data_IF_388231663764
#
_entry.id   IF_388231663764
#
_cell.length_a   1.000
_cell.length_b   1.000
_cell.length_c   1.000
_cell.angle_alpha   90.00
_cell.angle_beta   90.00
_cell.angle_gamma   90.00
#
_symmetry.space_group_name_H-M   'P 1'
#
loop_
_entity.id
_entity.type
_entity.pdbx_description
1 polymer ?
#
# COMPACT_ATOMS: atom_id res chain seq x y z
N UNK A 1 22.01 -28.07 69.67
CA UNK A 1 21.34 -28.33 69.25
C UNK A 1 21.59 -27.06 68.50
N UNK A 2 22.22 -26.45 67.24
CA UNK A 2 22.08 -25.47 67.08
C UNK A 2 21.90 -25.31 65.54
N UNK A 3 20.57 -24.58 64.99
CA UNK A 3 19.92 -24.80 63.68
C UNK A 3 21.09 -23.87 62.86
N UNK A 4 21.69 -24.12 61.57
CA UNK A 4 22.27 -23.80 60.56
C UNK A 4 21.88 -23.34 59.83
N UNK A 5 21.47 -21.97 59.22
CA UNK A 5 20.98 -21.18 58.06
C UNK A 5 21.27 -20.90 57.15
N UNK A 6 20.64 -21.75 55.68
CA UNK A 6 21.06 -21.83 54.61
C UNK A 6 20.83 -20.34 53.56
N UNK A 7 21.82 -19.85 53.44
CA UNK A 7 21.78 -18.77 52.47
C UNK A 7 21.89 -19.00 51.03
N UNK A 8 19.94 -18.80 50.84
CA UNK A 8 19.93 -18.69 49.11
C UNK A 8 19.19 -17.79 48.54
N UNK A 9 20.00 -17.21 47.89
CA UNK A 9 19.47 -16.46 46.36
C UNK A 9 20.67 -15.47 46.22
N UNK A 10 21.52 -15.82 45.03
CA UNK A 10 22.27 -14.79 43.99
C UNK A 10 21.58 -15.54 42.69
N UNK A 11 20.16 -15.95 42.55
CA UNK A 11 19.92 -15.95 41.00
C UNK A 11 18.68 -14.91 40.17
N UNK A 12 18.15 -13.84 40.84
CA UNK A 12 17.45 -13.17 40.40
C UNK A 12 18.18 -11.74 39.79
N UNK A 13 19.27 -11.67 39.67
CA UNK A 13 19.87 -10.59 39.26
C UNK A 13 20.29 -10.58 37.69
N UNK A 14 20.72 -11.41 37.42
CA UNK A 14 20.71 -12.04 35.96
C UNK A 14 19.61 -11.65 34.62
N UNK A 15 18.79 -12.16 34.94
CA UNK A 15 17.53 -11.81 34.70
C UNK A 15 17.14 -10.32 33.84
N UNK A 16 17.15 -9.50 34.69
CA UNK A 16 16.96 -7.89 34.36
C UNK A 16 17.88 -7.03 33.75
N UNK A 17 19.25 -7.49 33.18
CA UNK A 17 19.92 -7.27 32.61
C UNK A 17 19.77 -7.50 30.81
N UNK A 18 18.97 -8.49 30.77
CA UNK A 18 18.90 -9.33 29.16
C UNK A 18 17.76 -8.01 28.57
N UNK A 19 16.62 -7.86 29.24
CA UNK A 19 15.69 -7.42 28.77
C UNK A 19 16.02 -5.22 28.11
N UNK A 20 16.86 -4.94 28.44
CA UNK A 20 17.43 -3.41 27.73
C UNK A 20 18.05 -3.81 26.40
N UNK A 21 18.55 -4.83 26.09
CA UNK A 21 19.01 -5.00 25.26
C UNK A 21 18.63 -4.79 23.61
N UNK A 22 17.02 -5.50 23.45
CA UNK A 22 16.01 -5.06 22.58
C UNK A 22 14.78 -3.55 22.28
N UNK A 23 15.49 -3.06 23.14
CA UNK A 23 14.43 -1.83 22.87
C UNK A 23 15.19 -0.81 22.36
N UNK A 24 16.36 -0.43 21.42
CA UNK A 24 16.96 0.31 20.85
C UNK A 24 16.92 0.61 19.50
N UNK A 25 16.57 -0.85 18.55
CA UNK A 25 16.30 -0.61 17.01
C UNK A 25 14.95 -0.31 16.28
N UNK A 26 13.84 0.05 16.99
CA UNK A 26 12.57 0.36 16.28
C UNK A 26 12.93 1.94 15.70
N UNK A 27 13.55 2.74 16.71
CA UNK A 27 13.23 4.06 15.83
C UNK A 27 13.68 4.92 14.83
N UNK A 28 14.60 4.22 14.67
CA UNK A 28 15.60 4.27 13.24
C UNK A 28 15.31 3.83 12.11
N UNK A 29 14.21 2.50 12.07
CA UNK A 29 13.66 2.27 10.79
C UNK A 29 11.95 3.04 10.18
N UNK A 30 11.56 3.24 11.83
CA UNK A 30 10.07 4.14 11.19
C UNK A 30 10.36 5.15 10.87
N UNK A 31 11.84 6.06 11.03
CA UNK A 31 11.59 7.40 10.41
C UNK A 31 11.64 7.12 8.68
N UNK A 32 13.06 6.44 8.66
CA UNK A 32 13.26 6.36 7.14
C UNK A 32 11.62 5.70 6.04
N UNK A 33 10.95 4.87 7.26
CA UNK A 33 9.92 4.75 6.02
C UNK A 33 8.72 6.40 6.10
N UNK A 34 8.64 6.89 6.82
CA UNK A 34 7.91 7.89 6.78
C UNK A 34 8.32 9.00 6.24
N UNK A 35 9.79 8.87 5.78
CA UNK A 35 10.51 10.18 4.65
C UNK A 35 10.30 9.73 3.02
N UNK A 36 10.65 8.05 3.42
CA UNK A 36 10.17 7.48 1.84
C UNK A 36 9.10 7.62 1.07
N UNK A 37 8.09 7.26 2.26
CA UNK A 37 6.62 7.72 1.88
C UNK A 37 6.21 9.08 1.33
N UNK A 38 6.59 10.16 2.35
CA UNK A 38 6.36 11.50 2.08
C UNK A 38 7.13 12.22 0.91
N UNK A 39 8.31 11.18 0.68
CA UNK A 39 8.90 11.77 -0.74
C UNK A 39 8.01 11.19 -2.17
N UNK A 40 7.67 10.37 -1.77
CA UNK A 40 6.48 9.75 -2.93
C UNK A 40 5.13 10.48 -3.20
N UNK A 41 4.88 10.19 -1.73
CA UNK A 41 3.83 11.26 -1.91
C UNK A 41 3.64 12.25 -2.51
N UNK A 42 4.14 13.20 -2.66
CA UNK A 42 5.02 14.74 -2.41
C UNK A 42 4.77 15.37 -3.95
N UNK A 43 5.16 13.96 -5.04
CA UNK A 43 4.83 14.09 -5.91
C UNK A 43 3.44 14.13 -6.40
N UNK A 44 2.38 13.28 -5.86
CA UNK A 44 0.95 13.52 -6.12
C UNK A 44 0.02 14.72 -5.71
N UNK A 45 -0.85 15.06 -6.08
CA UNK A 45 -1.56 16.07 -5.96
C UNK A 45 -2.63 15.44 -5.07
N UNK A 46 -2.67 14.44 -4.40
CA UNK A 46 -3.12 13.96 -3.15
C UNK A 46 -2.60 13.02 -2.35
N UNK A 47 -1.59 14.00 -1.46
CA UNK A 47 -0.72 13.58 -1.34
C UNK A 47 -1.09 13.11 0.58
N UNK A 48 -2.53 13.36 1.70
CA UNK A 48 -2.67 13.15 2.09
C UNK A 48 -3.56 11.56 1.78
N UNK A 49 -4.12 11.39 1.12
CA UNK A 49 -4.89 10.03 0.73
C UNK A 49 -3.45 8.92 0.24
N UNK A 50 -2.66 9.35 -0.31
CA UNK A 50 -1.59 8.61 -0.84
C UNK A 50 -0.94 7.83 0.61
N UNK A 51 -0.58 8.70 1.47
CA UNK A 51 0.40 8.72 2.83
C UNK A 51 -0.58 8.21 3.62
N UNK A 52 -1.79 8.17 3.90
CA UNK A 52 -2.92 7.80 4.28
C UNK A 52 -3.01 6.06 4.24
N UNK A 53 -3.05 5.58 2.64
CA UNK A 53 -3.23 4.65 2.41
C UNK A 53 -1.72 3.76 2.09
N UNK A 54 -0.85 4.50 2.15
CA UNK A 54 0.69 3.91 2.54
C UNK A 54 0.75 3.35 4.07
N UNK A 55 0.50 4.32 4.71
CA UNK A 55 0.67 4.08 5.83
C UNK A 55 0.09 3.05 6.71
N UNK A 56 -1.03 3.11 5.81
CA UNK A 56 -2.43 1.90 6.48
C UNK A 56 -1.85 0.40 5.76
N UNK A 57 -0.77 0.29 5.49
CA UNK A 57 -0.29 -0.74 5.12
C UNK A 57 1.20 -1.35 4.92
N UNK A 58 1.19 -2.74 5.74
CA UNK A 58 2.42 -3.31 6.85
C UNK A 58 3.67 -3.08 5.69
N UNK A 59 3.15 -3.49 4.34
CA UNK A 59 4.10 -4.00 3.15
C UNK A 59 4.79 -2.68 2.72
N UNK A 60 4.60 -1.05 3.16
CA UNK A 60 4.78 -0.03 3.06
C UNK A 60 6.27 0.50 4.07
N UNK A 61 6.69 -0.69 4.86
CA UNK A 61 7.62 -0.91 5.93
C UNK A 61 8.79 -1.19 5.36
N UNK A 62 8.90 -2.12 4.20
CA UNK A 62 10.02 -2.31 3.75
C UNK A 62 9.84 -2.70 1.84
N UNK A 63 8.91 -1.67 1.28
CA UNK A 63 8.45 -1.60 -0.17
C UNK A 63 9.23 -0.62 -0.73
N UNK A 64 9.84 -0.96 -1.29
CA UNK A 64 10.62 0.39 -2.57
C UNK A 64 9.29 0.91 -2.56
N UNK A 65 9.55 1.89 -4.40
CA UNK A 65 8.43 2.88 -4.85
C UNK A 65 7.18 1.84 -5.37
N UNK A 66 7.96 0.95 -5.99
CA UNK A 66 7.50 0.15 -7.08
C UNK A 66 6.08 -0.76 -5.90
N UNK A 67 6.42 -1.06 -4.66
CA UNK A 67 5.70 -1.56 -3.88
C UNK A 67 4.44 -1.16 -3.49
N UNK A 68 4.83 0.33 -3.36
CA UNK A 68 4.45 1.65 -3.08
C UNK A 68 3.02 2.08 -4.06
N UNK A 69 3.38 1.92 -5.55
CA UNK A 69 2.50 1.87 -6.72
C UNK A 69 1.56 0.48 -6.67
N UNK A 70 1.98 -0.67 -6.34
CA UNK A 70 1.63 -2.09 -6.05
C UNK A 70 -0.04 -1.90 -4.99
N UNK A 71 0.50 -1.28 -3.55
CA UNK A 71 -0.38 -1.25 -2.90
C UNK A 71 -1.72 -0.15 -3.54
N UNK A 72 -1.31 1.25 -3.66
CA UNK A 72 -2.25 2.12 -3.91
C UNK A 72 -2.77 1.20 -5.12
N UNK A 73 -2.28 0.44 -6.17
CA UNK A 73 -3.42 -0.28 -6.90
C UNK A 73 -4.28 -1.20 -6.63
N UNK A 74 -4.04 -2.06 -5.38
CA UNK A 74 -4.53 -3.06 -5.19
C UNK A 74 -6.13 -2.18 -3.85
N UNK A 75 -5.54 -0.78 -3.74
CA UNK A 75 -6.55 -0.23 -3.21
C UNK A 75 -7.84 0.48 -3.81
N UNK A 76 -7.13 1.18 -5.46
CA UNK A 76 -7.82 1.20 -6.85
C UNK A 76 -8.87 -0.03 -6.48
N UNK A 77 -8.28 -1.41 -6.78
CA UNK A 77 -9.30 -2.86 -7.33
C UNK A 77 -10.00 -3.18 -5.95
N UNK A 78 -9.72 -2.78 -4.93
CA UNK A 78 -10.76 -2.90 -4.24
C UNK A 78 -12.03 -2.44 -4.04
N UNK A 79 -11.72 -1.03 -4.08
CA UNK A 79 -12.64 -0.07 -4.41
C UNK A 79 -13.27 -0.25 -5.59
N UNK A 80 -12.92 -0.68 -6.84
CA UNK A 80 -13.79 -1.29 -7.84
C UNK A 80 -14.65 -2.00 -7.39
N UNK A 81 -14.53 -3.04 -6.82
CA UNK A 81 -15.04 -4.15 -6.36
C UNK A 81 -16.08 -3.85 -5.14
N UNK A 82 -15.68 -2.99 -4.11
CA UNK A 82 -16.58 -2.82 -2.94
C UNK A 82 -17.53 -1.63 -3.92
N UNK A 83 -17.48 -1.39 -4.78
CA UNK A 83 -18.57 -0.52 -5.15
C UNK A 83 -19.35 -1.09 -5.91
N UNK A 84 -19.17 -2.43 -6.77
CA UNK A 84 -19.34 -2.85 -7.86
C UNK A 84 -21.01 -4.12 -6.80
N UNK A 85 -20.02 -4.69 -5.90
CA UNK A 85 -20.70 -5.38 -4.52
C UNK A 85 -21.78 -4.45 -3.83
N UNK A 86 -22.30 -3.27 -3.85
CA UNK A 86 -23.11 -2.97 -2.99
C UNK A 86 -23.93 -1.52 -3.29
N UNK A 87 -23.70 -0.99 -4.55
CA UNK A 87 -24.72 0.11 -4.83
C UNK A 87 -24.71 -0.48 -6.14
N UNK A 88 -25.74 -1.06 -6.99
CA UNK A 88 -26.06 -1.64 -8.58
C UNK A 88 -25.55 0.22 -9.30
N UNK A 89 -24.06 0.00 -9.69
CA UNK A 89 -24.34 1.02 -10.78
C UNK A 89 -25.17 0.84 -11.85
N UNK A 90 -26.08 1.54 -11.95
CA UNK A 90 -27.45 1.39 -12.99
C UNK A 90 -26.81 2.83 -13.89
N UNK A 91 -26.23 2.47 -14.69
CA UNK A 91 -25.55 3.07 -16.19
C UNK A 91 -24.38 2.00 -16.72
N UNK A 92 -23.88 2.69 -17.69
CA UNK A 92 -22.73 2.07 -18.78
C UNK A 92 -21.66 1.43 -17.49
N UNK A 93 -21.34 1.70 -16.86
CA UNK A 93 -20.46 0.87 -15.97
C UNK A 93 -20.76 0.22 -14.92
N UNK A 94 -21.87 -0.52 -14.79
CA UNK A 94 -22.16 -1.55 -14.17
C UNK A 94 -21.31 -3.21 -13.85
N UNK A 95 -21.45 -3.82 -12.83
CA UNK A 95 -20.15 -4.95 -12.75
C UNK A 95 -19.88 -5.98 -13.76
N UNK A 96 -21.59 -5.65 -14.55
CA UNK A 96 -21.29 -6.98 -15.78
C UNK A 96 -21.04 -6.20 -17.27
N UNK A 97 -20.67 -4.17 -17.49
CA UNK A 97 -20.38 -3.99 -18.19
C UNK A 97 -19.14 -4.81 -19.14
N UNK A 98 -18.96 -4.05 -20.49
CA UNK A 98 -17.40 -4.62 -20.80
C UNK A 98 -16.72 -3.37 -20.57
N UNK A 99 -16.66 -2.48 -19.92
CA UNK A 99 -15.89 -1.16 -19.32
C UNK A 99 -15.44 -1.36 -18.30
N UNK A 100 -16.79 -1.69 -16.95
CA UNK A 100 -16.02 -2.65 -15.55
C UNK A 100 -15.04 -3.72 -15.68
N UNK A 101 -15.23 -4.58 -16.83
CA UNK A 101 -14.43 -5.83 -16.70
C UNK A 101 -13.21 -5.10 -17.60
N UNK A 102 -13.02 -4.44 -18.61
CA UNK A 102 -11.57 -3.84 -19.12
C UNK A 102 -11.29 -3.09 -17.90
N UNK A 103 -11.94 -2.73 -17.06
CA UNK A 103 -11.02 -1.51 -15.83
C UNK A 103 -10.41 -2.97 -14.68
N UNK A 104 -11.47 -3.80 -14.29
CA UNK A 104 -10.66 -4.57 -13.34
C UNK A 104 -9.56 -5.44 -13.94
N UNK A 105 -9.40 -5.63 -15.83
CA UNK A 105 -8.07 -6.30 -16.15
C UNK A 105 -7.28 -5.66 -16.36
N UNK A 106 -6.97 -4.30 -16.32
CA UNK A 106 -6.17 -3.45 -16.71
C UNK A 106 -5.20 -3.13 -15.40
N UNK A 107 -6.44 -2.90 -14.28
CA UNK A 107 -6.01 -2.47 -12.62
C UNK A 107 -5.25 -4.08 -12.16
N UNK A 108 -5.39 -4.89 -12.77
CA UNK A 108 -5.12 -6.52 -12.28
C UNK A 108 -3.71 -6.73 -13.12
N UNK A 109 -3.93 -6.51 -14.31
CA UNK A 109 -2.82 -6.32 -14.86
C UNK A 109 -1.35 -5.52 -15.13
N UNK A 110 -1.54 -3.98 -14.52
CA UNK A 110 -0.75 -3.56 -14.02
C UNK A 110 -0.01 -4.12 -12.66
N UNK A 111 -0.95 -4.11 -11.53
CA UNK A 111 -0.40 -4.87 -10.30
C UNK A 111 0.51 -5.87 -10.25
N UNK A 112 0.30 -6.97 -11.73
CA UNK A 112 0.64 -8.38 -12.12
C UNK A 112 2.17 -8.18 -12.62
N UNK A 113 2.37 -6.66 -13.52
CA UNK A 113 3.19 -6.72 -14.31
C UNK A 113 4.77 -5.84 -13.20
N UNK A 114 3.37 -4.91 -12.10
CA UNK A 114 4.73 -4.77 -11.10
C UNK A 114 4.99 -5.08 -10.24
N UNK A 115 4.35 -6.37 -9.85
CA UNK A 115 4.70 -7.53 -8.78
C UNK A 115 6.17 -8.57 -9.33
N UNK A 116 5.79 -9.27 -10.38
CA UNK A 116 5.95 -10.19 -11.25
C UNK A 116 6.86 -10.31 -12.37
N UNK A 117 6.99 -9.15 -12.69
CA UNK A 117 7.47 -8.68 -14.09
C UNK A 117 8.69 -7.69 -14.00
N UNK A 118 9.74 -8.24 -14.71
CA UNK A 118 10.74 -7.04 -14.67
C UNK A 118 10.30 -6.20 -16.14
N UNK A 119 9.19 -6.01 -16.30
CA UNK A 119 9.18 -5.19 -17.50
C UNK A 119 8.85 -4.06 -16.63
N UNK A 120 9.40 -2.49 -18.08
CA UNK A 120 9.23 -0.95 -17.66
C UNK A 120 7.88 -1.00 -17.27
N UNK A 121 8.09 0.22 -16.07
CA UNK A 121 7.13 0.95 -15.54
C UNK A 121 5.96 1.22 -16.41
N UNK A 122 6.56 1.73 -17.55
CA UNK A 122 5.93 2.39 -18.68
C UNK A 122 4.02 1.27 -18.65
N UNK A 123 4.52 0.10 -19.25
CA UNK A 123 3.84 -0.82 -19.19
C UNK A 123 2.34 -0.95 -17.87
N UNK A 124 2.75 -0.49 -16.88
CA UNK A 124 2.10 -0.18 -15.80
C UNK A 124 0.97 0.81 -15.71
N UNK A 125 1.37 2.12 -16.12
CA UNK A 125 1.18 3.63 -16.37
C UNK A 125 -0.30 3.63 -17.90
N UNK A 126 0.65 2.58 -18.55
CA UNK A 126 -0.29 2.33 -19.93
C UNK A 126 -1.53 1.96 -19.74
N UNK A 127 -1.59 0.75 -18.84
CA UNK A 127 -3.35 0.17 -17.98
C UNK A 127 -3.53 0.73 -17.21
N UNK A 128 -2.93 1.91 -16.06
CA UNK A 128 -3.90 2.93 -15.29
C UNK A 128 -4.19 3.90 -16.31
N UNK A 129 -3.63 4.34 -17.54
CA UNK A 129 -4.50 5.36 -18.17
C UNK A 129 -5.75 4.94 -18.76
N UNK A 130 -5.40 3.90 -19.79
CA UNK A 130 -6.46 2.77 -20.06
C UNK A 130 -8.03 2.54 -18.98
N UNK A 131 -7.18 2.38 -17.84
CA UNK A 131 -8.74 2.31 -16.85
C UNK A 131 -8.88 3.54 -16.53
N UNK A 132 -8.44 5.00 -16.37
CA UNK A 132 -9.05 5.94 -16.18
C UNK A 132 -10.19 6.36 -17.02
N UNK A 133 -9.38 5.97 -18.60
CA UNK A 133 -10.14 6.56 -19.95
C UNK A 133 -11.38 5.59 -19.72
N UNK A 134 -11.63 4.07 -19.50
CA UNK A 134 -12.86 3.45 -19.04
C UNK A 134 -13.76 4.01 -17.92
N UNK A 135 -13.17 4.42 -16.87
CA UNK A 135 -13.79 5.31 -15.93
C UNK A 135 -14.36 6.54 -16.24
N UNK A 136 -13.53 7.25 -17.57
CA UNK A 136 -14.57 8.61 -17.80
C UNK A 136 -15.41 8.61 -18.99
N UNK A 137 -15.65 7.44 -19.54
CA UNK A 137 -16.84 7.03 -19.89
C UNK A 137 -18.05 6.78 -19.24
N UNK A 138 -17.65 5.98 -17.70
CA UNK A 138 -18.80 6.17 -17.11
C UNK A 138 -19.58 7.44 -16.49
N UNK A 139 -20.93 7.49 -16.45
CA UNK A 139 -21.43 8.79 -16.37
C UNK A 139 -21.50 8.93 -14.62
N UNK A 140 -21.10 7.56 -13.82
CA UNK A 140 -21.14 7.66 -12.64
C UNK A 140 -19.65 7.43 -11.61
N UNK A 141 -18.46 7.61 -12.61
CA UNK A 141 -17.55 7.32 -12.08
C UNK A 141 -16.99 7.94 -10.83
N UNK A 142 -16.54 6.68 -9.90
CA UNK A 142 -16.00 7.23 -8.38
C UNK A 142 -14.77 8.24 -8.85
N UNK A 143 -14.76 9.19 -8.16
CA UNK A 143 -13.76 10.60 -8.32
C UNK A 143 -12.40 9.94 -7.51
N UNK A 144 -13.24 9.05 -6.49
CA UNK A 144 -11.96 8.53 -5.53
C UNK A 144 -11.26 7.23 -6.27
N UNK A 145 -11.72 6.37 -7.21
CA UNK A 145 -10.76 5.77 -8.32
C UNK A 145 -9.90 6.16 -9.10
N UNK A 146 -10.47 7.28 -10.20
CA UNK A 146 -9.46 8.15 -10.56
C UNK A 146 -7.86 8.83 -9.68
N UNK A 147 -8.38 9.03 -8.90
CA UNK A 147 -7.68 9.84 -7.87
C UNK A 147 -6.78 8.68 -7.39
N UNK A 148 -7.00 7.45 -7.22
CA UNK A 148 -5.73 6.21 -6.44
C UNK A 148 -5.03 6.07 -7.77
N UNK A 149 -5.73 5.70 -9.04
CA UNK A 149 -4.78 5.57 -10.31
C UNK A 149 -4.03 6.52 -10.09
N UNK A 150 -4.16 7.92 -10.73
CA UNK A 150 -3.40 8.83 -10.72
C UNK A 150 -2.49 8.65 -9.93
N UNK A 151 -2.59 8.63 -8.43
CA UNK A 151 -1.38 8.85 -7.19
C UNK A 151 -0.44 7.45 -7.42
N UNK A 152 -0.80 6.42 -8.27
CA UNK A 152 -0.10 5.44 -8.30
C UNK A 152 0.55 5.98 -9.88
N UNK A 153 0.24 6.81 -10.44
CA UNK A 153 1.09 6.74 -11.96
C UNK A 153 2.15 7.70 -11.24
N UNK A 154 2.02 8.98 -10.90
CA UNK A 154 2.86 9.88 -9.82
C UNK A 154 3.83 9.31 -9.28
N UNK A 155 3.47 8.53 -8.40
CA UNK A 155 4.38 7.62 -7.62
C UNK A 155 5.63 6.52 -8.71
N UNK A 156 4.96 6.10 -9.65
CA UNK A 156 5.59 5.12 -10.50
C UNK A 156 6.30 6.24 -11.88
N UNK A 157 6.38 6.91 -12.26
CA UNK A 157 6.72 7.96 -12.82
C UNK A 157 8.17 8.03 -12.86
N UNK A 158 8.51 8.30 -11.59
CA UNK A 158 10.38 8.41 -11.10
C UNK A 158 10.55 7.09 -11.27
N UNK A 159 9.88 5.95 -11.44
CA UNK A 159 11.22 5.06 -11.60
C UNK A 159 11.46 5.02 -13.16
N UNK A 160 12.96 4.80 -13.23
CA UNK A 160 13.35 4.89 -14.61
C UNK A 160 12.90 3.71 -15.45
#
# INVERSE_FOLDING_TARGET
MKSSSFALLPFCIIFATLSIVHHASSKQSATNITEAIEDACTLTRARDLCASVLISDPRSETGDIRMFGVIILEKALSKVVSESGGIPMEGVCGPKSNDHQRLVHDIMEAIKKLKYDVKPVAFAVDNMSNAIEDILRCTSASSALVRLLRIAMDILLVLP
#
